data_IF_638494333721
#
_entry.id   IF_638494333721
#
_cell.length_a   1.000
_cell.length_b   1.000
_cell.length_c   1.000
_cell.angle_alpha   90.00
_cell.angle_beta   90.00
_cell.angle_gamma   90.00
#
_symmetry.space_group_name_H-M   'P 1'
#
loop_
_entity.id
_entity.type
_entity.pdbx_description
1 polymer ?
#
# COMPACT_ATOMS: atom_id res chain seq x y z
N UNK A 1 17.73 -9.94 3.98
CA UNK A 1 18.82 -9.92 4.10
C UNK A 1 20.02 -10.02 3.53
N UNK A 2 20.60 -8.65 3.64
CA UNK A 2 21.94 -9.25 2.07
C UNK A 2 22.60 -10.24 2.21
N UNK A 3 22.78 -10.52 1.05
CA UNK A 3 23.75 -11.83 0.59
C UNK A 3 25.13 -11.39 1.05
N UNK A 4 25.76 -12.58 1.28
CA UNK A 4 27.06 -12.90 1.62
C UNK A 4 27.93 -12.03 0.87
N UNK A 5 29.26 -11.48 0.71
CA UNK A 5 30.19 -11.39 -0.30
C UNK A 5 30.93 -12.38 -0.54
N UNK A 6 31.17 -12.28 -2.19
CA UNK A 6 31.20 -14.02 -2.89
C UNK A 6 32.27 -13.79 -3.71
N UNK A 7 32.84 -12.46 -4.20
CA UNK A 7 33.51 -11.78 -4.95
C UNK A 7 34.75 -10.71 -4.29
N UNK A 8 35.65 -11.54 -4.11
CA UNK A 8 36.93 -10.33 -3.57
C UNK A 8 37.70 -9.38 -4.26
N UNK A 9 38.78 -8.70 -4.01
CA UNK A 9 39.30 -8.16 -4.83
C UNK A 9 40.73 -9.04 -4.91
N UNK A 10 41.40 -8.75 -6.39
CA UNK A 10 42.74 -10.04 -6.70
C UNK A 10 43.95 -9.09 -5.89
N UNK A 11 44.48 -9.89 -5.19
CA UNK A 11 45.69 -9.47 -4.31
C UNK A 11 46.07 -9.19 -5.83
N UNK A 12 47.01 -8.07 -5.75
CA UNK A 12 48.30 -7.35 -7.12
C UNK A 12 49.09 -7.40 -6.27
N UNK A 13 50.60 -8.05 -6.67
CA UNK A 13 52.06 -8.36 -6.50
C UNK A 13 52.70 -7.72 -6.84
N UNK A 14 53.95 -7.51 -7.05
CA UNK A 14 54.88 -6.82 -8.27
C UNK A 14 55.39 -8.34 -8.76
N UNK A 15 55.67 -7.94 -9.71
CA UNK A 15 55.93 -9.34 -10.64
C UNK A 15 55.09 -10.64 -11.10
N UNK A 16 53.90 -10.40 -10.77
CA UNK A 16 52.76 -11.07 -10.94
C UNK A 16 52.28 -11.27 -12.45
N UNK A 17 52.03 -12.53 -12.89
CA UNK A 17 51.79 -13.03 -14.39
C UNK A 17 50.59 -12.95 -14.24
N UNK A 18 50.12 -11.72 -15.42
CA UNK A 18 48.63 -11.17 -15.54
C UNK A 18 47.90 -12.29 -16.68
N UNK A 19 46.95 -12.87 -16.06
CA UNK A 19 45.87 -13.71 -16.93
C UNK A 19 44.41 -12.63 -17.38
N UNK A 20 43.59 -13.38 -18.44
CA UNK A 20 41.73 -13.31 -18.49
C UNK A 20 41.39 -13.09 -17.01
N UNK A 21 41.91 -14.17 -16.39
CA UNK A 21 41.01 -14.60 -15.04
C UNK A 21 41.03 -13.13 -13.70
N UNK A 22 42.25 -12.98 -13.89
CA UNK A 22 42.27 -11.43 -12.97
C UNK A 22 41.59 -10.38 -13.13
N UNK A 23 41.46 -10.01 -14.36
CA UNK A 23 40.51 -8.78 -15.44
C UNK A 23 38.82 -9.52 -14.92
N UNK A 24 38.49 -11.11 -14.70
CA UNK A 24 37.02 -11.32 -14.69
C UNK A 24 36.89 -10.67 -13.44
N UNK A 25 37.89 -11.39 -12.52
CA UNK A 25 37.57 -12.04 -10.79
C UNK A 25 37.88 -10.00 -10.73
N UNK A 26 38.50 -9.23 -10.69
CA UNK A 26 38.52 -7.79 -11.02
C UNK A 26 37.36 -7.27 -11.14
N UNK A 27 36.63 -7.46 -12.38
CA UNK A 27 35.35 -6.84 -12.57
C UNK A 27 33.93 -7.84 -12.03
N UNK A 28 34.19 -9.05 -11.48
CA UNK A 28 33.14 -9.32 -10.81
C UNK A 28 33.34 -9.25 -9.36
N UNK A 29 33.93 -8.79 -8.68
CA UNK A 29 34.47 -7.86 -7.67
C UNK A 29 33.62 -6.37 -7.37
N UNK A 30 34.04 -5.81 -8.58
CA UNK A 30 33.53 -4.63 -8.76
C UNK A 30 32.12 -4.51 -8.97
N UNK A 31 30.94 -5.40 -9.83
CA UNK A 31 30.04 -5.82 -9.61
C UNK A 31 28.98 -5.87 -8.15
N UNK A 32 30.09 -7.28 -7.60
CA UNK A 32 29.56 -7.19 -6.20
C UNK A 32 29.78 -6.25 -5.26
N UNK A 33 30.95 -5.63 -5.47
CA UNK A 33 30.77 -4.14 -4.42
C UNK A 33 29.50 -3.53 -4.83
N UNK A 34 29.19 -2.93 -6.34
CA UNK A 34 28.32 -1.96 -6.71
C UNK A 34 26.74 -2.70 -6.13
N UNK A 35 26.80 -3.63 -6.21
CA UNK A 35 25.56 -4.45 -5.49
C UNK A 35 25.43 -4.31 -4.33
N UNK A 36 26.41 -4.53 -3.16
CA UNK A 36 26.56 -4.47 -2.02
C UNK A 36 25.87 -3.31 -1.64
N UNK A 37 26.90 -2.49 -2.01
CA UNK A 37 26.68 -0.91 -1.68
C UNK A 37 25.33 -0.28 -2.17
N UNK A 38 24.48 -0.54 -2.94
CA UNK A 38 23.09 -0.32 -3.67
C UNK A 38 22.08 -1.28 -2.54
N UNK A 39 22.47 -2.27 -2.07
CA UNK A 39 21.92 -3.01 -1.25
C UNK A 39 21.97 -2.36 0.44
N UNK A 40 23.02 -1.85 0.18
CA UNK A 40 22.71 -0.84 2.10
C UNK A 40 21.75 -0.25 2.10
N UNK A 41 21.14 0.41 0.88
CA UNK A 41 20.24 1.91 1.18
C UNK A 41 18.63 0.88 1.09
N UNK A 42 18.94 -0.29 1.31
CA UNK A 42 17.44 -1.03 0.53
C UNK A 42 17.30 -1.57 1.92
N UNK A 43 15.81 -1.49 2.09
CA UNK A 43 15.15 -2.29 3.01
C UNK A 43 13.68 -3.64 2.71
N UNK A 44 13.30 -3.98 3.13
CA UNK A 44 12.31 -5.11 2.93
C UNK A 44 10.90 -5.00 2.44
N UNK A 45 10.73 -2.69 2.11
CA UNK A 45 10.07 -2.25 1.97
C UNK A 45 10.26 -1.27 0.77
N UNK A 46 11.78 -1.15 0.57
CA UNK A 46 12.31 -0.14 -0.65
C UNK A 46 13.09 -0.69 -0.99
N UNK A 47 12.65 -1.47 -2.26
CA UNK A 47 13.03 -2.12 -3.79
C UNK A 47 11.85 -2.25 -4.74
N UNK A 48 12.60 -3.03 -5.29
CA UNK A 48 11.78 -3.39 -7.03
C UNK A 48 11.63 -2.50 -8.23
N UNK A 49 10.50 -2.00 -8.29
CA UNK A 49 10.40 -1.37 -9.67
C UNK A 49 11.33 0.50 -9.10
N UNK A 50 11.78 0.97 -9.83
CA UNK A 50 12.41 2.39 -10.22
C UNK A 50 11.51 3.24 -10.72
N UNK A 51 11.29 4.46 -10.05
CA UNK A 51 10.63 5.85 -11.16
C UNK A 51 11.02 5.79 -12.55
N UNK A 52 10.19 6.42 -13.31
CA UNK A 52 10.43 6.80 -14.61
C UNK A 52 10.05 8.11 -14.73
N UNK A 53 11.03 8.70 -15.55
CA UNK A 53 10.76 10.13 -15.74
C UNK A 53 9.83 10.25 -16.52
N UNK A 54 8.61 11.48 -15.94
CA UNK A 54 7.29 12.19 -16.16
C UNK A 54 7.25 11.75 -18.09
N UNK A 55 8.24 12.46 -18.56
CA UNK A 55 7.98 12.18 -19.75
C UNK A 55 8.64 11.07 -20.69
N UNK A 56 9.55 10.49 -20.26
CA UNK A 56 9.91 8.83 -21.15
C UNK A 56 8.95 7.66 -20.81
N UNK A 57 9.45 6.66 -21.37
CA UNK A 57 8.98 5.55 -21.59
C UNK A 57 8.78 4.68 -20.07
N UNK A 58 7.62 4.26 -20.22
CA UNK A 58 7.28 3.54 -18.55
C UNK A 58 8.45 2.74 -18.26
N UNK A 59 8.68 2.55 -16.87
CA UNK A 59 9.91 1.82 -16.41
C UNK A 59 9.58 0.36 -16.39
N UNK A 60 8.17 0.28 -16.82
CA UNK A 60 7.59 -1.45 -16.59
C UNK A 60 6.43 -1.73 -17.18
N UNK A 61 6.80 -3.02 -18.12
CA UNK A 61 5.45 -3.36 -19.41
C UNK A 61 5.73 -5.08 -19.36
N UNK A 62 4.50 -5.62 -18.22
CA UNK A 62 4.77 -7.21 -18.65
C UNK A 62 2.76 -7.58 -19.23
N UNK A 63 3.53 -8.19 -20.18
CA UNK A 63 1.86 -8.68 -20.84
C UNK A 63 2.15 -10.50 -20.28
N UNK A 64 0.64 -10.52 -19.64
CA UNK A 64 0.73 -11.86 -18.79
C UNK A 64 -1.01 -12.29 -19.58
N UNK A 65 -0.93 -13.50 -20.14
CA UNK A 65 -2.06 -14.16 -20.48
C UNK A 65 -1.92 -15.63 -20.15
N UNK A 66 -3.04 -16.17 -19.89
CA UNK A 66 -3.68 -17.30 -20.16
C UNK A 66 -4.52 -17.55 -21.25
N UNK A 67 -4.43 -18.62 -21.83
CA UNK A 67 -5.42 -18.74 -23.14
C UNK A 67 -6.33 -19.97 -22.50
N UNK A 68 -7.26 -20.58 -23.06
CA UNK A 68 -8.43 -21.47 -23.15
C UNK A 68 -7.43 -22.88 -22.93
N UNK A 69 -6.69 -22.65 -23.36
CA UNK A 69 -6.17 -24.71 -23.31
C UNK A 69 -5.07 -24.71 -21.82
N UNK A 70 -5.05 -23.52 -20.57
CA UNK A 70 -4.28 -23.18 -19.80
C UNK A 70 -3.27 -22.90 -20.11
N UNK A 71 -2.35 -22.21 -20.96
CA UNK A 71 -1.51 -22.34 -21.26
C UNK A 71 -0.92 -20.81 -21.21
N UNK A 72 -0.21 -20.71 -20.54
CA UNK A 72 0.69 -19.46 -19.26
C UNK A 72 1.80 -18.59 -20.61
N UNK A 73 1.63 -17.37 -21.36
CA UNK A 73 2.70 -16.40 -21.43
C UNK A 73 2.72 -15.41 -20.79
N UNK A 74 4.29 -15.33 -20.23
CA UNK A 74 4.71 -14.41 -19.69
C UNK A 74 5.91 -13.20 -20.49
N UNK A 75 5.33 -12.41 -21.09
CA UNK A 75 6.29 -11.10 -21.94
C UNK A 75 7.15 -10.26 -21.40
N UNK A 76 8.07 -10.30 -21.13
CA UNK A 76 8.67 -8.91 -20.30
C UNK A 76 9.28 -8.27 -21.36
N UNK A 77 8.94 -6.73 -21.83
CA UNK A 77 9.55 -5.77 -22.63
C UNK A 77 10.08 -4.71 -21.61
N UNK A 78 9.82 -4.03 -20.63
CA UNK A 78 10.19 -3.02 -19.41
C UNK A 78 10.24 -3.52 -18.54
N UNK A 79 11.66 -2.95 -17.90
CA UNK A 79 11.75 -3.75 -16.38
C UNK A 79 13.00 -3.10 -16.05
N UNK A 80 12.80 -1.55 -15.36
CA UNK A 80 13.51 -1.06 -14.35
C UNK A 80 13.48 -1.03 -13.33
N UNK A 81 14.29 -1.76 -12.46
CA UNK A 81 14.12 -2.23 -10.99
C UNK A 81 15.27 -2.51 -10.24
N UNK A 82 15.69 -2.52 -9.13
CA UNK A 82 16.37 -3.19 -7.98
C UNK A 82 15.80 -4.38 -7.54
N UNK A 83 16.36 -5.69 -7.13
CA UNK A 83 16.52 -6.78 -6.36
C UNK A 83 16.54 -6.28 -4.94
N UNK A 84 16.32 -7.29 -4.12
CA UNK A 84 15.95 -7.02 -2.69
C UNK A 84 17.39 -7.26 -2.51
N UNK A 85 18.21 -7.30 -2.94
CA UNK A 85 20.06 -8.01 -2.80
C UNK A 85 20.77 -6.73 -3.58
N UNK A 86 19.80 -5.79 -4.15
CA UNK A 86 20.35 -4.62 -4.05
C UNK A 86 21.18 -4.54 -6.04
N UNK A 87 20.81 -5.84 -6.83
CA UNK A 87 21.38 -6.45 -8.09
C UNK A 87 20.30 -5.59 -9.04
N UNK A 88 20.82 -4.83 -9.98
CA UNK A 88 20.04 -3.67 -10.74
C UNK A 88 19.37 -4.55 -12.10
N UNK A 89 17.92 -4.59 -12.32
CA UNK A 89 17.33 -4.80 -13.77
C UNK A 89 17.28 -3.44 -14.24
N UNK A 90 17.91 -3.86 -15.99
CA UNK A 90 17.95 -2.81 -17.04
C UNK A 90 17.58 -3.53 -18.07
N UNK A 91 15.74 -3.52 -18.28
CA UNK A 91 15.40 -4.35 -19.74
C UNK A 91 14.54 -2.82 -20.09
N UNK A 92 14.98 -2.14 -21.42
CA UNK A 92 14.71 -1.08 -21.83
C UNK A 92 14.29 -1.85 -23.71
N UNK A 93 12.97 -1.17 -23.96
CA UNK A 93 12.37 -1.75 -25.51
C UNK A 93 13.20 -2.08 -26.49
N UNK A 94 14.45 -1.10 -26.53
CA UNK A 94 15.43 -1.45 -26.98
C UNK A 94 16.27 -3.23 -27.48
N UNK A 95 16.28 -3.50 -26.71
CA UNK A 95 16.38 -5.20 -26.01
C UNK A 95 15.61 -6.10 -26.77
N UNK A 96 15.59 -7.23 -27.07
CA UNK A 96 15.01 -8.74 -26.72
C UNK A 96 14.33 -9.10 -26.19
N UNK A 97 12.78 -8.71 -25.87
CA UNK A 97 12.08 -9.25 -24.73
C UNK A 97 11.81 -10.01 -24.15
N UNK A 98 11.59 -10.49 -22.53
CA UNK A 98 12.38 -11.63 -22.43
C UNK A 98 10.62 -12.09 -22.36
N UNK A 99 11.05 -13.66 -22.77
CA UNK A 99 9.46 -14.60 -23.32
C UNK A 99 9.50 -15.65 -22.24
N UNK A 100 8.62 -16.23 -21.34
CA UNK A 100 8.57 -17.34 -20.77
C UNK A 100 7.16 -17.79 -21.52
N UNK A 101 7.48 -19.19 -21.62
CA UNK A 101 6.07 -20.27 -21.60
C UNK A 101 5.81 -21.07 -21.27
N UNK A 102 4.57 -21.50 -20.51
CA UNK A 102 4.02 -22.67 -19.85
C UNK A 102 3.27 -23.25 -19.90
N UNK A 103 2.10 -23.67 -19.31
CA UNK A 103 0.84 -24.12 -18.39
C UNK A 103 0.42 -24.44 -17.35
N UNK A 104 -0.64 -24.60 -16.95
CA UNK A 104 -1.13 -25.39 -15.95
C UNK A 104 -0.59 -26.38 -15.76
N UNK A 105 -0.86 -27.39 -16.68
CA UNK A 105 -0.38 -28.76 -15.85
C UNK A 105 1.09 -29.10 -15.97
N UNK A 106 2.17 -28.11 -17.09
CA UNK A 106 3.31 -28.49 -16.30
C UNK A 106 3.34 -27.82 -15.29
N UNK A 107 3.30 -26.85 -14.94
CA UNK A 107 3.47 -26.49 -13.37
C UNK A 107 3.25 -27.14 -12.46
N UNK A 108 1.87 -27.38 -12.45
CA UNK A 108 1.32 -28.91 -11.33
C UNK A 108 2.69 -29.98 -11.69
N UNK A 109 2.75 -30.33 -12.76
CA UNK A 109 3.48 -31.27 -12.54
C UNK A 109 4.88 -31.10 -12.42
N UNK A 110 5.66 -30.10 -12.47
CA UNK A 110 6.95 -29.19 -12.22
C UNK A 110 7.25 -29.48 -10.72
N UNK A 111 6.21 -28.51 -9.73
CA UNK A 111 6.24 -28.34 -8.65
C UNK A 111 5.58 -29.36 -7.72
N UNK A 112 4.88 -30.92 -8.40
CA UNK A 112 4.57 -31.75 -7.32
C UNK A 112 3.44 -30.72 -6.94
N UNK A 113 2.52 -29.99 -7.45
CA UNK A 113 0.64 -29.84 -7.03
C UNK A 113 0.11 -30.50 -7.64
N UNK A 114 -1.30 -29.95 -6.62
CA UNK A 114 -2.34 -30.14 -7.04
C UNK A 114 -3.32 -28.84 -7.36
N UNK A 115 -4.25 -28.62 -8.11
CA UNK A 115 -4.89 -27.92 -8.62
C UNK A 115 -5.91 -27.58 -7.77
N UNK A 116 -5.48 -26.50 -6.67
CA UNK A 116 -6.72 -26.50 -5.54
C UNK A 116 -7.26 -24.91 -5.59
N UNK A 117 -8.31 -24.59 -5.38
CA UNK A 117 -9.00 -23.01 -4.80
C UNK A 117 -8.15 -22.33 -4.90
N UNK A 118 -8.05 -20.98 -4.67
CA UNK A 118 -6.73 -19.71 -4.36
C UNK A 118 -5.16 -20.44 -4.79
N UNK A 119 -4.83 -21.34 -5.76
CA UNK A 119 -3.54 -21.66 -5.77
C UNK A 119 -2.84 -20.77 -6.28
N UNK A 120 -1.64 -19.91 -6.33
CA UNK A 120 -1.16 -18.89 -6.23
C UNK A 120 0.45 -18.82 -7.17
N UNK A 121 0.29 -18.40 -8.18
CA UNK A 121 1.93 -18.46 -8.96
C UNK A 121 2.53 -17.29 -8.64
N UNK A 122 3.29 -16.52 -8.77
CA UNK A 122 4.45 -15.48 -9.16
C UNK A 122 4.91 -16.07 -10.32
N UNK A 123 5.29 -14.42 -11.44
CA UNK A 123 5.52 -14.10 -12.39
C UNK A 123 7.33 -13.79 -11.52
N UNK A 124 8.11 -14.42 -12.26
CA UNK A 124 9.40 -13.74 -11.47
C UNK A 124 10.73 -13.61 -12.31
N UNK A 125 11.00 -11.97 -12.50
CA UNK A 125 12.37 -11.67 -12.82
C UNK A 125 13.69 -12.00 -12.23
N UNK A 126 14.71 -13.14 -12.66
CA UNK A 126 15.70 -13.48 -11.84
C UNK A 126 16.97 -12.63 -13.15
N UNK A 127 17.61 -12.28 -12.07
CA UNK A 127 19.29 -11.44 -12.46
C UNK A 127 20.43 -12.23 -12.51
N UNK A 128 21.32 -12.76 -13.15
CA UNK A 128 22.90 -13.28 -12.31
C UNK A 128 23.81 -11.73 -12.79
N UNK A 129 23.71 -11.12 -12.13
CA UNK A 129 24.82 -9.81 -12.78
C UNK A 129 26.48 -10.56 -12.58
N UNK A 130 26.66 -11.76 -12.53
CA UNK A 130 28.23 -12.24 -13.02
C UNK A 130 28.13 -12.92 -14.13
N UNK A 131 27.16 -13.14 -14.95
CA UNK A 131 26.98 -13.67 -16.04
C UNK A 131 27.15 -12.77 -16.95
N UNK A 132 28.12 -12.29 -18.19
CA UNK A 132 27.91 -11.30 -19.45
C UNK A 132 27.20 -12.31 -20.54
N UNK A 133 25.93 -11.25 -21.03
CA UNK A 133 25.25 -11.52 -21.94
C UNK A 133 25.93 -10.71 -23.51
N UNK A 134 26.25 -10.96 -24.25
CA UNK A 134 27.10 -9.76 -25.54
C UNK A 134 25.72 -9.14 -25.95
N UNK A 135 26.12 -7.81 -25.83
CA UNK A 135 24.78 -7.17 -26.49
C UNK A 135 25.53 -5.57 -27.27
N UNK A 136 24.58 -4.92 -27.73
CA UNK A 136 25.06 -3.88 -28.77
C UNK A 136 25.35 -4.35 -30.51
N UNK A 137 24.98 -3.29 -31.42
CA UNK A 137 25.63 -3.40 -33.20
C UNK A 137 26.98 -3.81 -32.98
N UNK A 138 27.76 -4.79 -33.74
CA UNK A 138 29.17 -4.62 -34.03
C UNK A 138 29.13 -3.88 -34.72
N UNK A 139 30.68 -3.35 -34.73
CA UNK A 139 30.88 -2.32 -35.76
C UNK A 139 31.58 -2.62 -36.94
N UNK A 140 31.37 -1.79 -38.01
CA UNK A 140 31.56 -2.34 -39.00
C UNK A 140 33.13 -2.92 -39.74
N UNK A 141 34.16 -1.44 -39.02
CA UNK A 141 35.19 -1.62 -38.98
C UNK A 141 36.04 -2.87 -38.10
N UNK A 142 34.98 -3.78 -36.77
CA UNK A 142 35.80 -4.29 -36.26
C UNK A 142 35.63 -5.74 -37.19
N UNK A 143 36.87 -7.06 -37.47
CA UNK A 143 37.18 -7.96 -37.61
C UNK A 143 38.08 -8.64 -37.12
N UNK A 144 37.18 -9.71 -36.31
CA UNK A 144 35.91 -10.15 -36.68
C UNK A 144 34.85 -9.73 -35.81
N UNK A 145 33.99 -9.54 -36.64
CA UNK A 145 32.88 -9.08 -36.17
C UNK A 145 32.26 -9.04 -34.39
N UNK A 146 32.46 -8.19 -33.45
CA UNK A 146 32.00 -8.32 -32.01
C UNK A 146 31.27 -7.44 -31.48
N UNK A 147 30.24 -8.14 -30.34
CA UNK A 147 29.16 -7.20 -29.97
C UNK A 147 30.72 -6.29 -28.96
N UNK A 148 30.03 -4.91 -29.18
CA UNK A 148 30.69 -4.25 -28.13
C UNK A 148 30.47 -3.75 -26.31
N UNK A 149 29.33 -4.20 -26.05
CA UNK A 149 29.26 -4.42 -24.81
C UNK A 149 28.58 -5.64 -24.43
N UNK A 150 28.08 -5.72 -23.29
CA UNK A 150 27.74 -6.94 -22.24
C UNK A 150 26.81 -6.61 -21.38
N UNK A 151 25.60 -7.22 -20.78
CA UNK A 151 24.67 -6.95 -19.96
C UNK A 151 24.68 -8.46 -19.00
N UNK A 152 24.23 -8.12 -17.93
CA UNK A 152 23.55 -9.34 -16.62
C UNK A 152 22.88 -10.59 -17.82
N UNK A 153 22.79 -11.84 -17.47
CA UNK A 153 21.72 -12.14 -17.55
C UNK A 153 20.47 -12.33 -16.85
N UNK A 154 19.29 -12.26 -17.49
CA UNK A 154 18.00 -12.30 -17.13
C UNK A 154 17.41 -13.35 -17.84
N UNK A 155 16.18 -13.93 -16.48
CA UNK A 155 15.74 -14.88 -16.85
C UNK A 155 14.39 -14.43 -16.29
N UNK A 156 13.36 -15.12 -17.13
CA UNK A 156 11.42 -14.49 -16.53
C UNK A 156 11.46 -16.14 -16.36
N UNK A 157 10.89 -16.36 -15.08
CA UNK A 157 10.41 -17.81 -14.63
C UNK A 157 8.38 -17.66 -14.06
N UNK A 158 7.94 -18.46 -14.09
CA UNK A 158 6.50 -18.91 -13.04
C UNK A 158 7.27 -19.47 -11.78
N UNK A 159 6.54 -19.09 -10.62
CA UNK A 159 7.07 -20.26 -9.20
C UNK A 159 5.81 -19.81 -8.52
N UNK A 160 5.92 -21.65 -7.89
CA UNK A 160 4.28 -21.03 -6.76
C UNK A 160 4.96 -20.11 -5.71
N UNK A 161 3.61 -19.54 -4.79
CA UNK A 161 4.17 -18.42 -4.42
C UNK A 161 4.71 -18.76 -3.04
N UNK A 162 4.30 -19.70 -2.43
CA UNK A 162 4.84 -21.01 -1.54
C UNK A 162 6.22 -20.55 -1.40
N UNK A 163 7.17 -20.63 -2.23
CA UNK A 163 8.70 -21.14 -2.65
C UNK A 163 9.05 -20.00 -2.40
N UNK A 164 8.69 -18.64 -2.48
CA UNK A 164 9.24 -17.64 -2.26
C UNK A 164 9.93 -17.05 -0.82
N UNK A 165 9.34 -17.82 -0.15
CA UNK A 165 9.41 -17.78 1.11
C UNK A 165 10.75 -17.71 1.76
N UNK A 166 11.73 -18.57 0.92
CA UNK A 166 13.26 -18.35 1.71
C UNK A 166 14.35 -17.53 0.94
N UNK A 167 14.28 -16.49 2.15
CA UNK A 167 15.74 -15.88 1.96
C UNK A 167 16.66 -15.34 1.10
N UNK A 168 17.19 -16.71 1.23
CA UNK A 168 18.16 -16.75 0.13
C UNK A 168 17.92 -16.73 -1.54
N UNK A 169 16.68 -16.92 -1.36
CA UNK A 169 16.61 -16.95 -3.36
C UNK A 169 16.18 -15.24 -3.43
N UNK A 170 15.66 -14.77 -2.26
CA UNK A 170 15.25 -13.60 -2.65
C UNK A 170 15.80 -12.21 -3.08
N UNK A 171 17.76 -12.84 -3.16
CA UNK A 171 18.24 -11.20 -3.40
C UNK A 171 18.48 -10.92 -5.03
N UNK A 172 18.16 -12.02 -5.79
CA UNK A 172 18.86 -11.68 -7.11
C UNK A 172 17.14 -11.96 -7.85
N UNK A 173 16.16 -11.74 -7.42
CA UNK A 173 14.91 -11.82 -7.81
C UNK A 173 14.07 -10.97 -7.93
N UNK A 174 12.74 -10.75 -8.79
CA UNK A 174 11.81 -9.82 -8.27
C UNK A 174 10.61 -10.46 -8.69
N UNK A 175 9.07 -10.03 -8.10
CA UNK A 175 8.51 -10.93 -8.48
C UNK A 175 7.98 -9.71 -9.33
N UNK A 176 7.13 -9.61 -10.43
CA UNK A 176 6.56 -8.87 -11.79
C UNK A 176 5.02 -9.16 -12.21
N UNK A 177 4.58 -10.51 -11.78
CA UNK A 177 3.27 -10.80 -11.62
C UNK A 177 2.51 -11.80 -11.44
N UNK A 178 1.73 -11.78 -10.90
CA UNK A 178 0.37 -12.62 -10.19
C UNK A 178 -0.60 -13.83 -11.03
N UNK A 179 -0.46 -14.79 -10.65
CA UNK A 179 -1.36 -15.59 -11.86
C UNK A 179 -2.11 -16.10 -10.69
N UNK A 180 -3.78 -16.56 -10.58
CA UNK A 180 -4.27 -17.40 -9.41
C UNK A 180 -5.82 -18.29 -10.13
N UNK A 181 -5.01 -19.98 -9.56
CA UNK A 181 -6.53 -20.77 -10.06
C UNK A 181 -7.60 -20.90 -9.32
N UNK A 182 -8.45 -20.16 -9.61
CA UNK A 182 -10.10 -19.98 -9.39
C UNK A 182 -10.86 -20.42 -10.62
N UNK A 183 -11.89 -20.78 -10.00
CA UNK A 183 -13.28 -21.38 -10.84
C UNK A 183 -12.70 -22.59 -11.61
N UNK A 184 -11.33 -23.14 -11.65
CA UNK A 184 -11.30 -24.29 -12.19
C UNK A 184 -10.42 -23.41 -13.33
N UNK A 185 -9.96 -22.26 -13.72
CA UNK A 185 -8.72 -21.93 -14.40
C UNK A 185 -8.26 -20.94 -13.60
N UNK A 186 -6.60 -21.02 -14.51
CA UNK A 186 -5.76 -19.90 -14.00
C UNK A 186 -5.77 -18.85 -14.80
N UNK A 187 -5.92 -17.78 -13.65
CA UNK A 187 -6.30 -16.12 -14.25
C UNK A 187 -4.98 -15.63 -13.96
N UNK A 188 -4.62 -14.37 -14.49
CA UNK A 188 -3.80 -13.26 -14.19
C UNK A 188 -4.28 -12.36 -13.55
N UNK A 189 -4.06 -11.78 -12.08
CA UNK A 189 -4.46 -10.99 -11.15
C UNK A 189 -3.97 -9.85 -12.58
N UNK A 190 -4.61 -8.92 -12.76
CA UNK A 190 -4.93 -7.91 -13.31
C UNK A 190 -3.99 -7.22 -12.81
N UNK A 191 -4.66 -6.47 -11.17
CA UNK A 191 -4.29 -5.36 -10.58
C UNK A 191 -3.32 -5.65 -9.53
N UNK A 192 -2.02 -6.47 -9.60
CA UNK A 192 -1.01 -6.89 -9.02
C UNK A 192 0.17 -5.37 -9.26
N UNK A 193 0.59 -4.83 -8.24
CA UNK A 193 1.52 -4.04 -8.27
C UNK A 193 2.57 -4.68 -7.93
N UNK A 194 4.12 -4.84 -8.71
CA UNK A 194 5.28 -5.42 -8.42
C UNK A 194 5.65 -4.46 -6.99
N UNK A 195 6.36 -4.84 -6.04
CA UNK A 195 7.67 -4.07 -5.51
C UNK A 195 8.00 -2.60 -6.22
N UNK A 196 7.74 -1.65 -5.62
CA UNK A 196 8.00 -0.59 -5.65
C UNK A 196 9.03 0.32 -5.04
N UNK A 197 10.16 1.41 -5.56
CA UNK A 197 10.96 1.99 -4.82
C UNK A 197 10.36 3.30 -4.00
N UNK A 198 9.35 3.69 -5.27
CA UNK A 198 8.28 4.73 -5.31
C UNK A 198 6.99 4.83 -5.55
N UNK A 199 5.96 5.46 -5.18
CA UNK A 199 4.79 5.27 -5.38
C UNK A 199 4.44 5.67 -7.50
N UNK A 200 5.69 6.83 -7.60
CA UNK A 200 5.77 6.68 -9.37
C UNK A 200 6.18 5.99 -9.87
N UNK A 201 7.01 4.92 -9.63
CA UNK A 201 7.54 3.74 -10.22
C UNK A 201 6.55 3.04 -10.70
N UNK A 202 5.01 2.86 -10.40
CA UNK A 202 4.07 2.21 -10.83
C UNK A 202 2.56 3.07 -11.44
N UNK A 203 2.05 3.33 -12.25
CA UNK A 203 0.78 4.12 -12.55
C UNK A 203 -0.70 3.51 -12.14
N UNK A 204 -0.38 2.43 -11.55
CA UNK A 204 -1.30 2.13 -10.71
C UNK A 204 -1.88 2.84 -9.19
N UNK A 205 -0.21 2.87 -8.43
CA UNK A 205 0.54 3.67 -7.27
C UNK A 205 0.17 4.85 -7.52
N UNK A 206 0.10 5.69 -8.30
CA UNK A 206 -0.02 7.26 -8.89
C UNK A 206 -1.79 7.34 -9.10
N UNK A 207 -2.17 6.42 -9.79
CA UNK A 207 -3.58 6.45 -9.49
C UNK A 207 -4.28 6.04 -7.33
N UNK A 208 -3.57 5.76 -7.18
CA UNK A 208 -4.19 5.38 -5.61
C UNK A 208 -3.84 6.37 -4.65
N UNK A 209 -2.76 7.31 -4.92
CA UNK A 209 -2.46 8.68 -4.90
C UNK A 209 -2.98 9.53 -4.68
N UNK A 210 -3.36 9.46 -5.71
CA UNK A 210 -4.09 10.63 -6.78
C UNK A 210 -5.63 10.36 -5.87
N UNK A 211 -6.62 9.59 -6.13
CA UNK A 211 -7.88 9.16 -5.66
C UNK A 211 -8.09 9.19 -3.96
N UNK A 212 -7.05 8.54 -3.51
CA UNK A 212 -6.82 8.75 -1.70
C UNK A 212 -6.96 10.19 -1.19
N UNK A 213 -5.55 11.20 -2.09
CA UNK A 213 -5.51 12.43 -2.07
C UNK A 213 -6.93 13.17 -2.31
N UNK A 214 -7.98 12.94 -2.97
CA UNK A 214 -8.96 13.60 -3.13
C UNK A 214 -9.94 13.52 -2.27
N UNK A 215 -10.25 12.26 -1.98
CA UNK A 215 -11.24 11.52 -1.32
C UNK A 215 -11.11 12.12 0.36
N UNK A 216 -9.61 12.30 1.08
CA UNK A 216 -9.29 12.66 2.21
C UNK A 216 -9.71 14.44 2.09
N UNK A 217 -9.51 15.07 1.02
CA UNK A 217 -9.04 16.47 0.81
C UNK A 217 -11.22 16.76 0.79
N UNK A 218 -11.86 15.55 0.00
CA UNK A 218 -12.94 16.16 0.50
C UNK A 218 -13.82 15.93 1.99
N UNK A 219 -13.21 14.72 2.99
CA UNK A 219 -13.68 14.75 4.10
C UNK A 219 -13.38 15.89 4.69
N UNK A 220 -12.10 16.41 3.99
CA UNK A 220 -11.87 17.78 5.42
C UNK A 220 -13.01 18.55 5.20
N UNK A 221 -12.74 18.91 3.78
CA UNK A 221 -14.28 19.89 3.56
C UNK A 221 -15.16 19.95 3.94
N UNK A 222 -15.67 18.61 4.13
CA UNK A 222 -17.48 18.45 4.59
C UNK A 222 -17.30 18.50 5.85
N UNK A 223 -16.22 18.12 6.45
CA UNK A 223 -16.22 18.06 7.84
C UNK A 223 -15.81 19.47 8.59
N UNK A 224 -15.19 20.34 7.85
CA UNK A 224 -14.96 22.03 7.93
C UNK A 224 -16.62 22.22 7.65
N UNK A 225 -17.68 21.95 7.00
CA UNK A 225 -18.83 22.29 7.20
C UNK A 225 -19.80 22.05 8.46
N UNK A 226 -19.47 20.82 8.36
CA UNK A 226 -20.31 20.33 10.04
C UNK A 226 -19.62 21.25 11.37
N UNK A 227 -18.21 20.84 11.45
CA UNK A 227 -18.01 22.04 12.42
C UNK A 227 -18.89 23.85 12.55
N UNK A 228 -18.66 24.24 11.42
CA UNK A 228 -19.27 25.84 10.78
C UNK A 228 -20.43 25.21 10.97
N UNK A 229 -21.94 24.60 10.89
CA UNK A 229 -22.83 24.45 11.01
C UNK A 229 -23.15 24.74 12.36
N UNK A 230 -22.46 23.44 13.25
CA UNK A 230 -22.62 23.41 14.60
C UNK A 230 -22.01 24.83 15.38
N UNK A 231 -21.40 25.53 14.89
CA UNK A 231 -20.86 27.05 15.94
C UNK A 231 -21.53 27.90 15.11
N UNK A 232 -22.39 28.19 14.09
CA UNK A 232 -23.08 29.29 13.92
C UNK A 232 -24.17 28.93 14.51
N UNK A 233 -24.72 28.03 15.30
CA UNK A 233 -25.70 28.01 16.01
C UNK A 233 -25.92 27.93 17.65
N UNK A 234 -25.16 28.50 18.12
CA UNK A 234 -25.02 28.68 19.38
C UNK A 234 -26.12 28.55 20.71
N UNK A 235 -27.34 28.85 19.81
CA UNK A 235 -28.93 28.64 20.53
C UNK A 235 -29.45 27.55 20.58
N UNK A 236 -28.87 26.49 19.67
CA UNK A 236 -29.10 24.94 19.63
C UNK A 236 -27.91 24.53 19.86
N UNK A 237 -27.23 24.18 20.86
CA UNK A 237 -26.29 23.53 21.48
C UNK A 237 -26.93 22.11 22.15
N UNK A 238 -26.48 21.08 22.14
CA UNK A 238 -27.04 19.81 22.65
C UNK A 238 -25.71 18.77 22.63
N UNK A 239 -26.06 17.88 23.27
CA UNK A 239 -24.31 16.75 23.72
C UNK A 239 -24.30 16.46 22.56
N UNK A 240 -24.84 15.72 21.29
CA UNK A 240 -24.73 15.40 20.36
C UNK A 240 -23.99 16.06 19.52
N UNK A 241 -24.50 17.02 19.48
CA UNK A 241 -23.82 18.03 18.51
C UNK A 241 -22.85 18.68 18.91
N UNK A 242 -21.88 18.47 20.06
CA UNK A 242 -20.61 18.53 21.05
C UNK A 242 -19.92 17.58 20.46
N UNK A 243 -20.68 16.28 20.76
CA UNK A 243 -19.81 14.87 19.94
C UNK A 243 -19.57 15.04 18.81
N UNK A 244 -20.59 15.59 17.98
CA UNK A 244 -19.77 15.15 16.77
C UNK A 244 -18.86 16.85 16.00
N UNK A 245 -19.47 17.81 16.89
CA UNK A 245 -17.98 18.54 16.70
C UNK A 245 -16.58 18.18 17.23
N UNK A 246 -16.65 17.76 18.37
CA UNK A 246 -15.17 17.07 19.05
C UNK A 246 -14.67 16.07 18.22
N UNK A 247 -15.50 15.11 17.42
CA UNK A 247 -14.80 13.72 16.34
C UNK A 247 -14.53 14.82 14.87
N UNK A 248 -15.29 16.09 14.67
CA UNK A 248 -14.94 16.28 13.52
C UNK A 248 -13.40 16.96 13.36
N UNK A 249 -13.34 17.91 14.51
CA UNK A 249 -12.42 18.65 14.59
C UNK A 249 -11.30 18.00 14.53
N UNK A 250 -11.53 16.44 15.48
CA UNK A 250 -10.10 15.95 15.56
C UNK A 250 -9.62 15.62 14.08
N UNK A 251 -10.82 14.98 13.65
CA UNK A 251 -10.39 14.25 12.08
C UNK A 251 -9.66 15.47 11.39
N UNK A 252 -10.43 16.93 10.97
CA UNK A 252 -9.61 17.92 10.22
C UNK A 252 -8.49 18.09 10.81
N UNK A 253 -7.88 18.25 11.94
CA UNK A 253 -6.54 18.27 12.52
C UNK A 253 -5.68 17.50 12.16
N UNK A 254 -6.29 16.29 12.40
CA UNK A 254 -5.34 14.96 11.53
C UNK A 254 -5.24 14.87 10.29
N UNK A 255 -5.97 15.05 9.32
CA UNK A 255 -5.92 15.46 7.94
C UNK A 255 -4.84 16.65 7.08
N UNK A 256 -5.16 18.02 7.65
CA UNK A 256 -4.41 18.50 7.80
C UNK A 256 -2.38 18.41 7.89
N UNK A 257 -2.60 17.99 9.06
CA UNK A 257 -1.00 17.04 9.43
C UNK A 257 -0.33 16.25 8.25
N UNK A 258 -1.13 15.60 7.72
CA UNK A 258 -0.73 14.83 6.63
C UNK A 258 -0.98 15.02 4.97
N UNK A 259 -1.66 15.81 4.91
CA UNK A 259 -2.09 15.67 3.42
C UNK A 259 -1.13 16.52 3.09
N UNK A 260 -0.14 17.50 3.05
CA UNK A 260 0.40 18.65 2.42
C UNK A 260 1.93 17.08 2.24
N UNK A 261 2.05 16.52 3.00
CA UNK A 261 2.97 15.16 3.24
C UNK A 261 2.48 14.60 1.73
N UNK A 262 1.20 13.92 1.53
CA UNK A 262 0.47 13.44 0.46
C UNK A 262 1.02 13.88 -0.50
N UNK A 263 0.38 15.45 -0.75
CA UNK A 263 0.65 16.15 -1.88
C UNK A 263 1.91 16.65 -2.73
N UNK A 264 2.76 16.92 -1.61
CA UNK A 264 4.54 17.27 -1.86
C UNK A 264 5.26 16.03 -2.67
N UNK A 265 5.37 15.17 -1.40
CA UNK A 265 6.33 13.86 -1.14
C UNK A 265 5.78 12.73 -1.37
N UNK A 266 4.77 12.28 -1.53
CA UNK A 266 4.50 10.68 -1.43
C UNK A 266 4.59 10.51 -1.97
N UNK A 267 4.97 10.81 -3.54
CA UNK A 267 4.74 10.57 -4.76
C UNK A 267 6.36 9.84 -4.91
N UNK A 268 7.26 10.22 -4.18
CA UNK A 268 8.51 9.89 -4.48
C UNK A 268 8.89 8.77 -3.49
N UNK A 269 7.94 8.32 -2.17
CA UNK A 269 8.14 7.44 -0.92
C UNK A 269 7.65 6.41 -1.54
N UNK A 270 8.29 5.20 -0.96
CA UNK A 270 7.69 3.65 -0.96
C UNK A 270 6.42 3.74 -0.64
N UNK A 271 5.99 2.90 -1.29
CA UNK A 271 4.13 2.55 -1.01
C UNK A 271 3.90 2.05 0.51
N UNK A 272 4.93 1.60 1.32
CA UNK A 272 4.41 1.50 2.78
C UNK A 272 4.30 2.58 3.61
N UNK A 273 4.88 3.98 2.79
CA UNK A 273 4.53 5.43 3.29
C UNK A 273 3.28 5.75 3.65
N UNK A 274 3.15 5.71 1.95
CA UNK A 274 1.16 5.93 1.92
C UNK A 274 0.52 5.10 2.50
N UNK A 275 0.63 3.77 3.09
CA UNK A 275 -0.18 3.23 4.06
C UNK A 275 -0.40 3.65 5.01
N UNK A 276 0.93 3.91 5.58
CA UNK A 276 1.34 4.17 6.53
C UNK A 276 0.93 5.87 7.30
N UNK A 277 0.64 6.39 6.36
CA UNK A 277 -0.23 7.50 6.45
C UNK A 277 -1.54 7.33 6.55
N UNK A 278 -2.17 6.49 5.94
CA UNK A 278 -3.37 5.94 6.26
C UNK A 278 -3.80 5.27 7.01
N UNK A 279 -2.65 4.69 8.01
CA UNK A 279 -2.73 4.21 8.93
C UNK A 279 -2.92 5.13 9.92
N UNK A 280 -2.33 5.97 10.19
CA UNK A 280 -1.77 7.14 10.71
C UNK A 280 -3.12 7.71 11.18
N UNK A 281 -3.82 8.05 9.99
CA UNK A 281 -4.89 8.61 9.94
C UNK A 281 -6.06 8.57 11.07
N UNK A 282 -6.01 6.96 10.44
CA UNK A 282 -7.09 5.53 10.88
C UNK A 282 -7.08 5.75 12.40
N UNK A 283 -5.79 5.72 12.85
CA UNK A 283 -5.88 5.78 14.24
C UNK A 283 -6.18 6.68 15.30
N UNK A 284 -5.75 7.90 14.55
CA UNK A 284 -5.91 9.34 15.14
C UNK A 284 -7.99 9.57 15.59
N UNK A 285 -8.43 9.12 14.10
CA UNK A 285 -10.00 8.91 14.08
C UNK A 285 -10.31 7.66 15.58
N UNK A 286 -10.00 6.39 14.87
CA UNK A 286 -10.18 5.69 16.13
C UNK A 286 -10.44 6.18 17.63
N UNK A 287 -8.85 6.68 17.68
CA UNK A 287 -8.88 7.39 18.91
C UNK A 287 -9.42 8.35 19.77
N UNK A 288 -9.99 9.17 18.51
CA UNK A 288 -10.89 10.11 18.70
C UNK A 288 -12.41 10.01 19.17
N UNK A 289 -12.96 8.72 18.25
CA UNK A 289 -14.06 7.97 19.16
C UNK A 289 -13.72 7.32 20.40
N UNK A 290 -12.57 6.17 20.91
CA UNK A 290 -12.47 5.86 21.77
C UNK A 290 -12.19 6.91 23.29
N UNK A 291 -11.84 7.91 23.16
CA UNK A 291 -11.60 8.74 24.28
C UNK A 291 -13.25 9.72 24.67
N UNK A 292 -14.23 8.89 23.99
CA UNK A 292 -15.66 9.32 24.57
C UNK A 292 -15.95 8.16 25.41
N UNK A 293 -16.56 8.29 26.52
CA UNK A 293 -17.48 7.43 26.86
C UNK A 293 -18.23 6.65 26.45
N UNK A 294 -18.40 4.96 26.57
CA UNK A 294 -19.32 4.40 26.29
C UNK A 294 -20.43 4.63 25.90
N UNK A 295 -21.36 5.35 26.62
CA UNK A 295 -22.45 5.91 26.08
C UNK A 295 -22.75 6.92 25.17
N UNK A 296 -21.77 8.04 25.22
CA UNK A 296 -21.69 9.04 24.15
C UNK A 296 -21.27 8.09 22.74
N UNK A 297 -19.93 7.66 22.59
CA UNK A 297 -19.32 6.88 21.42
C UNK A 297 -20.65 5.73 20.85
N UNK A 298 -21.69 5.52 21.77
CA UNK A 298 -22.98 4.47 20.89
C UNK A 298 -24.12 6.03 20.50
N UNK A 299 -23.97 6.86 21.40
CA UNK A 299 -25.57 7.46 20.88
C UNK A 299 -24.74 8.51 19.36
N UNK A 300 -23.14 8.59 19.74
CA UNK A 300 -22.85 9.35 18.03
C UNK A 300 -22.66 8.16 16.53
N UNK A 301 -22.63 6.99 17.19
CA UNK A 301 -22.61 6.06 16.07
C UNK A 301 -23.46 5.47 15.78
N UNK A 302 -24.86 5.45 16.68
CA UNK A 302 -26.23 5.18 16.06
C UNK A 302 -26.92 6.67 15.56
N UNK A 303 -26.21 7.41 16.09
CA UNK A 303 -26.30 9.32 14.98
C UNK A 303 -25.86 9.08 13.43
N UNK A 304 -25.09 8.72 13.64
CA UNK A 304 -23.80 8.00 12.20
C UNK A 304 -24.71 7.08 11.48
N UNK A 305 -25.11 6.19 11.89
CA UNK A 305 -26.02 4.73 11.48
C UNK A 305 -27.65 5.33 10.61
N UNK A 306 -28.09 6.29 11.28
CA UNK A 306 -29.25 6.84 11.17
C UNK A 306 -29.23 7.90 9.74
N UNK A 307 -27.47 8.55 9.46
CA UNK A 307 -27.71 9.77 8.55
C UNK A 307 -27.16 8.66 7.70
N UNK A 308 -26.60 7.94 7.68
CA UNK A 308 -25.40 7.71 6.45
C UNK A 308 -25.81 5.83 6.27
N UNK A 309 -26.79 5.64 6.85
CA UNK A 309 -26.87 3.65 7.15
C UNK A 309 -25.70 2.98 6.67
N UNK A 310 -25.09 3.13 7.68
CA UNK A 310 -23.01 2.70 7.99
C UNK A 310 -23.60 2.13 9.34
N UNK A 311 -23.76 1.03 9.42
CA UNK A 311 -23.74 0.18 11.00
C UNK A 311 -22.85 0.51 11.52
N UNK A 312 -22.62 0.99 12.80
CA UNK A 312 -21.63 0.87 13.77
C UNK A 312 -20.48 -0.18 13.71
N UNK A 313 -20.93 -1.17 13.50
CA UNK A 313 -19.88 -2.25 13.50
C UNK A 313 -19.23 -2.99 12.58
N UNK A 314 -19.97 -1.96 10.73
CA UNK A 314 -19.22 -1.91 9.85
C UNK A 314 -17.92 -1.07 10.17
N UNK A 315 -18.26 0.44 10.75
CA UNK A 315 -17.00 1.90 10.32
C UNK A 315 -16.29 1.05 11.78
N UNK A 316 -16.32 0.26 13.04
CA UNK A 316 -15.10 0.20 13.83
C UNK A 316 -14.18 -1.13 13.28
N UNK A 317 -15.19 -2.38 13.12
CA UNK A 317 -14.28 -3.61 12.47
C UNK A 317 -13.32 -2.64 11.31
N UNK A 318 -13.83 -2.06 9.57
CA UNK A 318 -12.84 -1.07 9.30
C UNK A 318 -11.73 -0.56 10.11
N UNK A 319 -12.24 -0.23 10.89
CA UNK A 319 -10.70 0.68 11.90
C UNK A 319 -9.69 0.20 12.41
N UNK A 320 -10.50 -1.39 13.13
CA UNK A 320 -9.59 -2.21 13.52
C UNK A 320 -8.87 -2.45 12.80
N UNK A 321 -8.96 -3.31 11.63
CA UNK A 321 -8.27 -4.08 10.12
C UNK A 321 -7.54 -3.41 9.82
N UNK A 322 -7.74 -1.39 9.54
CA UNK A 322 -7.08 -0.66 9.01
C UNK A 322 -5.73 -0.74 9.93
N UNK A 323 -6.02 -0.34 11.62
CA UNK A 323 -5.06 -0.41 12.38
C UNK A 323 -4.26 -1.70 12.45
N UNK A 324 -4.43 -2.70 12.44
CA UNK A 324 -3.77 -4.01 12.99
C UNK A 324 -2.89 -4.38 11.53
N UNK A 325 -3.33 -3.39 10.03
CA UNK A 325 -2.89 -4.11 8.99
C UNK A 325 -1.10 -4.48 8.97
N UNK A 326 -0.89 -5.10 8.36
CA UNK A 326 0.62 -5.56 7.77
C UNK A 326 1.11 -5.41 6.54
N UNK A 327 2.07 -4.39 6.12
CA UNK A 327 2.14 -4.14 5.13
C UNK A 327 3.33 -5.38 4.33
N UNK A 328 2.52 -6.20 3.00
CA UNK A 328 3.50 -7.44 2.74
C UNK A 328 3.40 -6.34 0.69
N UNK A 329 4.93 -6.21 0.61
CA UNK A 329 4.95 -5.64 -0.69
C UNK A 329 4.57 -6.38 -1.66
N UNK A 330 4.57 -7.82 -2.02
CA UNK A 330 2.98 -8.45 -2.68
C UNK A 330 1.75 -8.11 -2.98
N UNK A 331 1.31 -7.53 -2.09
CA UNK A 331 -0.16 -7.50 -1.71
C UNK A 331 -0.75 -5.58 -1.57
N UNK A 332 0.28 -4.87 -2.24
CA UNK A 332 -0.17 -3.48 -2.12
C UNK A 332 -1.35 -3.04 -2.30
N UNK A 333 -1.81 -3.68 -3.71
CA UNK A 333 -3.27 -3.16 -3.65
C UNK A 333 -4.21 -3.66 -2.95
N UNK A 334 -4.19 -4.76 -2.84
CA UNK A 334 -5.08 -5.20 -1.71
C UNK A 334 -5.11 -4.46 -0.64
N UNK A 335 -4.07 -3.90 0.11
CA UNK A 335 -4.14 -3.12 1.40
C UNK A 335 -4.62 -1.29 1.17
N UNK A 336 -4.04 -0.95 -0.11
CA UNK A 336 -4.77 0.00 -0.73
C UNK A 336 -6.32 -0.08 -0.66
N UNK A 337 -6.86 -1.22 -1.36
CA UNK A 337 -8.27 -0.82 -1.15
C UNK A 337 -9.30 -1.01 -0.41
N UNK A 338 -8.00 -1.90 0.48
CA UNK A 338 -9.20 -1.54 2.38
C UNK A 338 -9.16 -0.36 3.15
N UNK A 339 -7.58 -0.11 2.66
CA UNK A 339 -7.84 1.72 3.62
C UNK A 339 -8.39 2.32 2.97
N UNK A 340 -8.77 2.64 1.53
CA UNK A 340 -9.44 3.74 0.38
C UNK A 340 -10.92 3.36 1.29
N UNK A 341 -11.53 2.09 0.81
CA UNK A 341 -12.84 1.27 1.42
C UNK A 341 -13.15 1.88 3.09
N UNK A 342 -12.34 1.77 4.07
CA UNK A 342 -12.54 2.63 5.05
C UNK A 342 -12.92 4.27 4.67
N UNK A 343 -11.90 5.09 4.30
CA UNK A 343 -12.59 6.36 3.87
C UNK A 343 -13.69 7.03 3.08
N UNK A 344 -13.74 5.67 2.90
CA UNK A 344 -15.03 5.69 1.84
C UNK A 344 -16.14 5.85 2.89
N UNK A 345 -16.29 5.14 3.11
CA UNK A 345 -17.13 5.22 4.82
C UNK A 345 -17.30 6.47 5.32
N UNK A 346 -16.11 6.76 5.66
CA UNK A 346 -15.87 7.90 6.57
C UNK A 346 -16.24 9.26 5.36
N UNK A 347 -16.04 9.57 4.07
CA UNK A 347 -16.54 10.68 3.30
C UNK A 347 -18.19 10.19 3.49
N UNK A 348 -18.45 9.49 3.33
CA UNK A 348 -19.80 8.80 2.87
C UNK A 348 -20.94 9.58 4.43
N UNK A 349 -20.34 9.85 5.61
CA UNK A 349 -20.57 9.87 7.44
C UNK A 349 -20.59 11.66 6.98
N UNK A 350 -19.56 12.56 5.97
CA UNK A 350 -19.08 13.51 6.74
C UNK A 350 -20.44 14.41 5.45
N UNK A 351 -20.29 13.34 4.39
CA UNK A 351 -21.15 13.82 3.31
C UNK A 351 -22.49 14.21 3.46
N UNK A 352 -23.21 12.91 4.05
CA UNK A 352 -24.48 13.17 5.39
C UNK A 352 -24.80 14.21 5.71
N UNK A 353 -23.54 14.36 6.92
CA UNK A 353 -23.79 15.18 7.77
C UNK A 353 -23.92 16.48 7.45
N UNK A 354 -23.01 16.79 6.82
CA UNK A 354 -22.67 18.17 6.16
C UNK A 354 -23.83 18.71 5.43
N UNK A 355 -25.22 17.80 4.78
CA UNK A 355 -26.33 17.91 4.10
C UNK A 355 -27.28 18.50 4.76
N UNK A 356 -27.03 17.89 6.44
CA UNK A 356 -28.10 18.22 6.91
C UNK A 356 -28.57 19.82 7.57
N UNK A 357 -29.65 20.70 7.52
CA UNK A 357 -29.85 21.47 8.61
C UNK A 357 -28.92 22.35 9.63
N UNK A 358 -29.35 20.58 10.68
CA UNK A 358 -28.91 20.97 11.49
C UNK A 358 -28.14 20.07 11.91
N UNK A 359 -27.12 19.89 13.10
CA UNK A 359 -26.26 18.95 13.65
C UNK A 359 -26.51 18.36 14.87
N UNK A 360 -27.22 17.10 15.37
CA UNK A 360 -27.40 16.59 16.58
C UNK A 360 -29.17 16.56 16.89
N UNK A 361 -29.84 16.63 15.79
CA UNK A 361 -31.14 15.97 15.97
C UNK A 361 -31.42 14.87 15.16
N UNK A 362 -31.82 13.80 15.60
CA UNK A 362 -32.06 12.64 15.00
C UNK A 362 -33.23 12.83 14.13
N UNK A 363 -33.22 12.01 12.94
CA UNK A 363 -34.27 11.66 12.11
C UNK A 363 -35.61 11.77 12.84
N UNK A 364 -36.86 12.59 12.61
CA UNK A 364 -37.91 12.38 12.61
C UNK A 364 -38.46 11.27 12.86
N UNK A 365 -39.37 10.22 14.20
CA UNK A 365 -40.12 9.39 14.70
C UNK A 365 -38.65 8.44 15.17
N UNK A 366 -37.89 8.87 15.38
CA UNK A 366 -36.65 7.76 15.98
C UNK A 366 -37.13 8.00 18.05
N UNK A 367 -37.43 7.24 18.72
CA UNK A 367 -37.64 7.20 19.99
C UNK A 367 -36.59 7.46 20.49
N UNK A 368 -36.01 8.62 20.84
CA UNK A 368 -34.81 8.43 22.64
C UNK A 368 -35.14 7.22 23.41
N UNK A 369 -34.28 6.12 23.56
CA UNK A 369 -34.80 5.65 24.62
C UNK A 369 -34.37 6.59 26.22
N UNK A 370 -34.79 6.79 26.75
CA UNK A 370 -35.01 7.22 27.72
C UNK A 370 -34.36 7.06 28.53
N UNK A 371 -33.15 7.46 28.90
CA UNK A 371 -32.42 7.18 30.28
C UNK A 371 -33.12 7.82 31.50
N UNK A 372 -33.98 6.99 31.84
CA UNK A 372 -34.75 7.27 33.51
C UNK A 372 -33.18 7.75 34.02
N UNK A 373 -32.70 9.05 34.45
CA UNK A 373 -32.34 9.41 35.49
C UNK A 373 -33.46 9.78 36.31
N UNK A 374 -32.82 9.08 37.79
CA UNK A 374 -33.70 9.27 38.69
C UNK A 374 -34.66 10.81 38.93
N UNK A 375 -35.80 10.85 38.63
CA UNK A 375 -36.17 12.64 39.43
C UNK A 375 -35.45 12.53 40.34
N UNK A 376 -34.87 13.44 41.00
CA UNK A 376 -34.19 13.90 42.35
C UNK A 376 -35.71 14.34 42.85
N UNK A 377 -36.33 14.12 44.38
CA UNK A 377 -37.49 13.90 44.65
C UNK A 377 -37.25 15.45 44.80
N UNK A 378 -38.74 16.34 44.11
CA UNK A 378 -39.26 17.51 44.55
C UNK A 378 -39.22 17.72 46.36
N UNK A 379 -38.12 18.31 46.88
CA UNK A 379 -38.84 18.69 48.36
C UNK A 379 -39.91 19.39 48.54
N UNK A 380 -40.84 19.18 49.53
CA UNK A 380 -41.88 19.43 49.77
C UNK A 380 -41.66 20.93 50.17
N UNK A 381 -42.97 21.48 49.92
CA UNK A 381 -42.70 22.99 50.58
C UNK A 381 -42.80 22.84 52.01
N UNK A 382 -41.97 24.04 52.44
CA UNK A 382 -41.92 24.13 54.08
C UNK A 382 -42.81 25.14 54.93
N UNK A 383 -43.35 24.80 55.65
CA UNK A 383 -44.55 25.03 56.85
C UNK A 383 -43.96 26.11 57.67
N UNK A 384 -44.77 27.38 57.74
CA UNK A 384 -44.12 28.34 58.29
C UNK A 384 -43.92 28.24 59.44
N UNK A 385 -43.04 28.56 60.33
CA UNK A 385 -42.65 27.97 61.70
C UNK A 385 -43.50 29.29 62.23
N UNK A 386 -44.27 28.93 63.06
CA UNK A 386 -45.08 29.70 64.31
C UNK A 386 -44.11 30.11 65.61
N UNK A 387 -43.40 31.39 65.65
CA UNK A 387 -42.63 31.54 66.56
C UNK A 387 -43.48 31.79 68.00
N UNK A 388 -43.16 30.75 68.91
CA UNK A 388 -43.75 31.06 70.27
C UNK A 388 -42.86 31.82 71.09
N UNK A 389 -43.03 32.55 71.69
CA UNK A 389 -42.27 33.73 72.37
C UNK A 389 -42.50 33.59 73.81
N UNK A 390 -41.94 32.66 74.82
CA UNK A 390 -41.78 33.43 76.34
C UNK A 390 -40.88 34.23 77.05
N UNK A 391 -41.45 35.19 77.57
CA UNK A 391 -39.98 36.41 77.82
C UNK A 391 -40.21 37.60 76.86
#
# INVERSE_FOLDING_TARGET
>A
MLPEIKHYPVNWVDGMKISRRHFTELEQFTTEHLRDATALGLSAHRYGLLPADAQGPSSFELLLSVDHQQAVTARLTHCRAVTAGGARIELTGAAEPLTFRTSLAQLLSEFNLTATEQLRFHVVVSVNPYVRIPMGAPAPEEIPPRHPYTTPEYQLSVVPALQLNSTQVSSFHLVVGELVYQEGALRPVAQFIPPSMAVLSHPALLKWLHQTEHLLQEIETEAFRVIHKVRMRPDKKNNLSELVHLVAERLVTALAQELTGLHFTAAQQPPVELLSTLMRLAKQFKTGLYCLTEAEREELLKYFEQWSEILPATLLNSLQEATTATYDPLNVHGSLQQHYALWQLVATIFRQLSQLEYIGKNKEGWKTFINENPVAASTAPEKPATRWNPF
#
